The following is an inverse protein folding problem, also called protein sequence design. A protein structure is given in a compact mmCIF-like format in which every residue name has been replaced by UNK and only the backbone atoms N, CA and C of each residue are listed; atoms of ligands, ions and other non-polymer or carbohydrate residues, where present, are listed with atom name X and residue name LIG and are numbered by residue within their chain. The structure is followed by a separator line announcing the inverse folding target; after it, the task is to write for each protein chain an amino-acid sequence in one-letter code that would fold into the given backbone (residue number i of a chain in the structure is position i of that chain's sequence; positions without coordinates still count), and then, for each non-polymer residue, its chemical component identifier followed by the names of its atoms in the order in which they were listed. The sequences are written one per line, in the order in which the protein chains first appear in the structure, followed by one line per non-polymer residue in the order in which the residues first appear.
data_IF_437719768288
#
_entry.id   IF_437719768288
#
_cell.length_a   1.000
_cell.length_b   1.000
_cell.length_c   1.000
_cell.angle_alpha   90.00
_cell.angle_beta   90.00
_cell.angle_gamma   90.00
#
_symmetry.space_group_name_H-M   'P 1'
#
loop_
_entity.id
_entity.type
_entity.pdbx_description
1 polymer ?
#
# COMPACT_ATOMS: atom_id res chain seq x y z
N UNK A 1 23.17 0.65 -30.64
CA UNK A 1 23.53 -0.31 -31.33
C UNK A 1 24.60 -0.23 -32.35
N UNK A 2 24.32 0.40 -33.68
CA UNK A 2 24.77 0.27 -34.76
C UNK A 2 25.95 1.31 -34.67
N UNK A 3 25.97 2.48 -34.06
CA UNK A 3 26.61 3.87 -33.74
C UNK A 3 27.73 3.31 -32.97
N UNK A 4 27.38 1.98 -32.31
CA UNK A 4 28.31 1.74 -31.13
C UNK A 4 29.67 0.67 -32.19
N UNK A 5 28.87 -0.19 -32.95
CA UNK A 5 29.62 -1.31 -33.30
C UNK A 5 30.73 -0.58 -34.45
N UNK A 6 29.76 0.42 -35.22
CA UNK A 6 30.94 1.41 -36.15
C UNK A 6 31.85 1.99 -35.27
N UNK A 7 31.43 2.13 -34.64
CA UNK A 7 33.00 3.17 -33.47
C UNK A 7 33.79 2.34 -33.11
N UNK A 8 33.21 0.71 -32.54
CA UNK A 8 34.31 -0.22 -32.26
C UNK A 8 35.05 -1.11 -33.73
N UNK A 9 34.75 -0.45 -35.05
CA UNK A 9 35.22 -1.14 -36.16
C UNK A 9 34.69 -2.87 -36.22
N UNK A 10 33.87 -2.84 -35.88
CA UNK A 10 32.86 -4.56 -35.73
C UNK A 10 32.21 -4.29 -37.02
N UNK A 11 31.90 -5.11 -37.52
CA UNK A 11 31.49 -5.65 -38.93
C UNK A 11 30.01 -6.35 -38.63
N UNK A 12 28.58 -5.99 -39.20
CA UNK A 12 27.55 -6.44 -38.28
C UNK A 12 26.45 -6.85 -39.42
N UNK A 13 25.63 -7.87 -39.00
CA UNK A 13 24.60 -8.28 -39.98
C UNK A 13 23.58 -7.42 -39.70
N UNK A 14 22.44 -6.49 -40.38
CA UNK A 14 21.10 -5.91 -39.95
C UNK A 14 20.56 -6.94 -38.92
N UNK A 15 20.20 -8.15 -39.52
CA UNK A 15 19.24 -8.74 -38.52
C UNK A 15 19.91 -9.45 -37.22
N UNK A 16 21.06 -9.41 -36.99
CA UNK A 16 21.71 -9.69 -35.84
C UNK A 16 21.44 -8.84 -34.71
N UNK A 17 21.36 -7.39 -35.09
CA UNK A 17 21.04 -6.14 -34.88
C UNK A 17 19.95 -6.08 -34.26
N UNK A 18 18.69 -6.48 -34.95
CA UNK A 18 17.04 -6.49 -34.91
C UNK A 18 16.95 -7.30 -34.11
N UNK A 19 17.48 -8.51 -34.04
CA UNK A 19 17.06 -9.56 -33.23
C UNK A 19 17.30 -9.11 -31.48
N UNK A 20 18.84 -8.58 -31.70
CA UNK A 20 19.30 -8.63 -30.03
C UNK A 20 18.65 -6.80 -29.76
N UNK A 21 17.94 -6.34 -30.09
CA UNK A 21 16.77 -5.26 -29.54
C UNK A 21 15.57 -5.25 -29.33
N UNK A 22 14.82 -6.42 -30.14
CA UNK A 22 13.38 -7.27 -29.71
C UNK A 22 13.75 -7.85 -29.03
N UNK A 23 15.04 -8.19 -28.02
CA UNK A 23 14.68 -8.75 -26.72
C UNK A 23 14.91 -8.04 -25.77
N UNK A 24 15.46 -6.76 -25.87
CA UNK A 24 15.76 -5.61 -25.16
C UNK A 24 14.76 -4.56 -24.63
N UNK A 25 13.91 -4.82 -22.78
CA UNK A 25 12.85 -3.92 -22.95
C UNK A 25 13.36 -2.49 -22.76
N UNK A 26 14.01 -2.02 -23.63
CA UNK A 26 14.98 -0.50 -23.52
C UNK A 26 15.67 -0.24 -22.15
N UNK A 27 16.00 -1.24 -22.10
CA UNK A 27 18.28 -0.71 -20.95
C UNK A 27 19.23 -1.00 -22.07
N UNK A 28 19.34 0.47 -22.54
CA UNK A 28 20.55 1.08 -23.17
C UNK A 28 21.96 0.41 -22.70
N UNK A 29 21.70 0.52 -21.16
CA UNK A 29 23.05 -0.39 -20.94
C UNK A 29 23.37 -1.70 -20.73
N UNK A 30 21.95 -2.21 -20.59
CA UNK A 30 21.89 -3.88 -20.73
C UNK A 30 22.34 -4.31 -22.32
N UNK A 31 21.85 -3.42 -22.93
CA UNK A 31 22.10 -3.37 -24.66
C UNK A 31 23.91 -3.53 -24.97
N UNK A 32 24.01 -2.44 -24.37
CA UNK A 32 25.92 -2.03 -24.79
C UNK A 32 26.20 -3.29 -24.27
N UNK A 33 26.24 -3.83 -23.09
CA UNK A 33 26.84 -4.84 -22.07
C UNK A 33 27.11 -6.31 -22.98
N UNK A 34 25.41 -6.52 -24.00
CA UNK A 34 25.25 -7.38 -24.59
C UNK A 34 26.34 -7.58 -25.84
N UNK A 35 26.31 -6.57 -26.11
CA UNK A 35 27.20 -6.17 -27.55
C UNK A 35 28.57 -6.57 -27.18
N UNK A 36 29.13 -5.67 -25.79
CA UNK A 36 30.48 -6.17 -25.31
C UNK A 36 30.65 -7.50 -25.30
N UNK A 37 29.76 -8.48 -24.81
CA UNK A 37 30.67 -9.93 -24.69
C UNK A 37 30.34 -10.42 -25.91
N UNK A 38 29.35 -10.23 -26.70
CA UNK A 38 28.84 -10.50 -27.86
C UNK A 38 30.65 -10.39 -28.83
N UNK A 39 30.87 -9.37 -29.04
CA UNK A 39 31.93 -8.58 -29.50
C UNK A 39 33.74 -9.62 -29.46
N UNK A 40 33.42 -9.77 -27.62
CA UNK A 40 35.06 -9.92 -27.26
C UNK A 40 35.01 -11.51 -27.19
N UNK A 41 34.05 -11.93 -28.37
CA UNK A 41 34.11 -13.48 -28.49
C UNK A 41 34.05 -13.35 -29.74
N UNK A 42 34.02 -12.23 -30.65
CA UNK A 42 34.24 -12.54 -31.99
C UNK A 42 35.43 -11.95 -32.91
N UNK A 43 36.02 -12.81 -33.65
CA UNK A 43 37.35 -12.60 -34.71
C UNK A 43 36.45 -12.04 -35.80
N UNK A 44 35.65 -11.43 -36.21
CA UNK A 44 35.24 -11.00 -37.13
C UNK A 44 34.04 -10.13 -37.34
N UNK A 45 32.66 -11.02 -38.28
CA UNK A 45 31.37 -10.15 -38.06
C UNK A 45 30.40 -10.95 -36.99
N UNK A 46 29.29 -9.81 -36.84
CA UNK A 46 28.21 -10.20 -35.81
C UNK A 46 27.47 -10.56 -36.83
N UNK A 47 27.36 -12.11 -36.75
CA UNK A 47 26.08 -12.66 -37.45
C UNK A 47 24.83 -13.32 -36.75
N UNK A 48 23.72 -13.29 -37.55
CA UNK A 48 22.57 -13.95 -36.54
C UNK A 48 22.94 -14.73 -36.17
N UNK A 49 23.57 -16.03 -36.29
CA UNK A 49 23.98 -17.17 -35.60
C UNK A 49 25.12 -16.80 -34.38
N UNK A 50 25.25 -16.41 -34.25
CA UNK A 50 26.24 -15.66 -32.93
C UNK A 50 25.28 -14.89 -31.83
N UNK A 51 24.49 -13.98 -32.40
CA UNK A 51 23.16 -13.63 -31.58
C UNK A 51 22.48 -14.75 -30.92
N UNK A 52 22.27 -15.68 -31.80
CA UNK A 52 21.18 -16.95 -31.34
C UNK A 52 21.67 -17.78 -30.37
N UNK A 53 22.69 -18.06 -30.48
CA UNK A 53 23.74 -19.21 -29.53
C UNK A 53 23.99 -18.31 -28.22
N UNK A 54 24.23 -16.80 -28.31
CA UNK A 54 24.48 -15.97 -27.34
C UNK A 54 22.83 -16.07 -26.69
N UNK A 55 21.86 -16.01 -27.01
CA UNK A 55 20.62 -15.87 -26.30
C UNK A 55 20.54 -16.84 -26.19
N UNK A 56 20.86 -17.91 -26.55
CA UNK A 56 20.37 -19.35 -26.05
C UNK A 56 21.30 -19.74 -24.54
N UNK A 57 22.44 -19.02 -24.31
CA UNK A 57 23.28 -19.52 -23.82
C UNK A 57 23.03 -19.09 -22.76
N UNK A 58 22.46 -17.50 -22.73
CA UNK A 58 21.83 -16.66 -21.75
C UNK A 58 20.61 -16.29 -21.60
N UNK A 59 19.64 -17.41 -21.18
CA UNK A 59 18.74 -16.94 -20.75
C UNK A 59 18.43 -16.15 -19.32
N UNK A 60 18.56 -15.15 -20.01
CA UNK A 60 17.65 -13.85 -19.03
C UNK A 60 16.40 -13.91 -18.86
N UNK A 61 16.24 -14.11 -17.54
CA UNK A 61 14.80 -13.80 -17.08
C UNK A 61 13.97 -12.30 -17.43
N UNK A 62 13.25 -12.25 -18.57
CA UNK A 62 12.74 -10.89 -19.12
C UNK A 62 11.69 -11.07 -17.98
N UNK A 63 11.56 -10.08 -17.52
CA UNK A 63 10.49 -9.42 -16.55
C UNK A 63 9.58 -9.04 -17.30
N UNK A 64 8.22 -9.26 -17.83
CA UNK A 64 6.52 -9.13 -18.18
C UNK A 64 6.09 -8.17 -17.36
N UNK A 65 5.96 -6.81 -17.79
CA UNK A 65 4.92 -5.85 -17.08
C UNK A 65 3.78 -6.51 -16.57
N UNK A 66 3.21 -6.20 -15.15
CA UNK A 66 2.07 -6.77 -14.46
C UNK A 66 0.66 -7.46 -15.08
N UNK A 67 0.16 -6.16 -16.03
CA UNK A 67 -0.83 -6.62 -16.69
C UNK A 67 -0.65 -7.89 -17.76
N UNK A 68 0.24 -7.50 -18.59
CA UNK A 68 0.38 -8.69 -19.68
C UNK A 68 0.63 -9.75 -19.34
N UNK A 69 1.73 -9.87 -17.92
CA UNK A 69 1.93 -10.86 -17.29
C UNK A 69 0.82 -11.94 -16.58
N UNK A 70 -0.07 -11.12 -15.90
CA UNK A 70 -1.45 -11.51 -15.46
C UNK A 70 -2.02 -12.10 -16.60
N UNK A 71 -2.87 -11.81 -17.60
CA UNK A 71 -3.31 -12.10 -18.51
C UNK A 71 -2.84 -13.60 -19.33
N UNK A 72 -1.45 -13.80 -19.64
CA UNK A 72 -0.83 -14.49 -20.03
C UNK A 72 -0.85 -15.84 -18.74
N UNK A 73 -1.21 -15.15 -17.34
CA UNK A 73 -0.81 -16.42 -16.53
C UNK A 73 -2.14 -16.79 -16.18
N UNK A 74 -3.48 -15.97 -16.34
CA UNK A 74 -4.68 -16.85 -16.14
C UNK A 74 -5.30 -17.29 -17.51
N UNK A 75 -4.73 -17.56 -18.61
CA UNK A 75 -4.82 -18.27 -19.62
C UNK A 75 -3.78 -19.96 -19.66
N UNK A 76 -2.68 -19.69 -18.60
CA UNK A 76 -2.27 -20.85 -18.36
C UNK A 76 -3.33 -22.23 -18.17
N UNK A 77 -2.71 -23.67 -18.95
CA UNK A 77 -3.52 -24.48 -18.63
C UNK A 77 -2.78 -25.65 -18.37
N UNK A 78 -1.74 -25.41 -17.83
CA UNK A 78 -0.43 -26.30 -16.80
C UNK A 78 -0.30 -25.66 -15.72
N UNK A 79 0.46 -26.71 -14.90
CA UNK A 79 1.11 -26.11 -13.40
C UNK A 79 2.02 -25.49 -14.15
N UNK A 80 2.98 -26.22 -15.09
CA UNK A 80 4.03 -26.04 -15.46
C UNK A 80 4.38 -24.45 -16.11
N UNK A 81 3.29 -24.33 -17.02
CA UNK A 81 3.17 -23.13 -17.59
C UNK A 81 3.01 -21.78 -16.98
N UNK A 82 2.18 -21.65 -15.74
CA UNK A 82 1.60 -20.85 -14.41
C UNK A 82 3.02 -20.49 -13.89
N UNK A 83 3.53 -21.56 -13.40
CA UNK A 83 4.84 -21.48 -12.91
C UNK A 83 5.59 -20.66 -13.42
N UNK A 84 5.88 -21.10 -14.60
CA UNK A 84 7.05 -20.19 -15.58
C UNK A 84 6.60 -18.76 -16.05
N UNK A 85 5.26 -18.59 -16.22
CA UNK A 85 4.43 -17.29 -16.33
C UNK A 85 5.20 -16.35 -15.20
N UNK A 86 4.03 -17.02 -14.20
CA UNK A 86 4.49 -16.26 -13.08
C UNK A 86 5.79 -15.82 -11.84
N UNK A 87 6.48 -16.66 -12.85
CA UNK A 87 8.22 -15.91 -12.79
C UNK A 87 8.32 -14.92 -13.26
N UNK A 88 8.04 -14.73 -14.26
CA UNK A 88 8.52 -13.91 -15.66
C UNK A 88 7.98 -12.47 -14.98
N UNK A 89 6.66 -12.74 -14.18
CA UNK A 89 5.73 -11.53 -13.70
C UNK A 89 6.93 -10.22 -12.98
N UNK A 90 7.28 -9.16 -13.62
CA UNK A 90 7.65 -8.02 -12.54
C UNK A 90 7.21 -7.65 -11.48
N UNK A 91 6.86 -8.57 -10.34
CA UNK A 91 6.58 -8.30 -8.93
C UNK A 91 7.24 -9.49 -8.24
N UNK A 92 7.47 -9.39 -7.05
CA UNK A 92 7.72 -9.86 -5.89
C UNK A 92 6.82 -10.93 -5.71
N UNK A 93 6.84 -12.25 -5.38
CA UNK A 93 6.02 -13.45 -5.07
C UNK A 93 4.78 -12.96 -3.77
N UNK A 94 5.47 -11.96 -2.92
CA UNK A 94 4.48 -11.01 -2.30
C UNK A 94 3.84 -9.68 -2.85
N UNK A 95 3.99 -9.17 -3.51
CA UNK A 95 2.97 -8.39 -4.49
C UNK A 95 2.24 -9.54 -5.51
N UNK A 96 3.00 -10.24 -6.14
CA UNK A 96 1.97 -11.39 -6.91
C UNK A 96 0.99 -11.76 -6.32
N UNK A 97 0.75 -12.49 -5.04
CA UNK A 97 -0.40 -13.06 -4.35
C UNK A 97 -0.99 -11.85 -3.87
N UNK A 98 -0.67 -10.56 -3.46
CA UNK A 98 -1.72 -9.47 -3.58
C UNK A 98 -2.62 -9.40 -4.94
N UNK A 99 -1.74 -9.18 -6.15
CA UNK A 99 -2.28 -8.70 -7.29
C UNK A 99 -3.77 -9.80 -7.58
N UNK A 100 -3.34 -10.97 -7.42
CA UNK A 100 -3.78 -12.57 -7.78
C UNK A 100 -5.33 -12.37 -6.39
N UNK A 101 -5.13 -12.52 -5.54
CA UNK A 101 -6.16 -12.22 -4.65
C UNK A 101 -7.33 -11.17 -4.59
N UNK A 102 -6.14 -9.61 -5.08
CA UNK A 102 -7.64 -8.68 -5.52
C UNK A 102 -8.57 -9.08 -7.02
N UNK A 103 -7.34 -9.83 -7.56
CA UNK A 103 -8.47 -9.55 -8.99
C UNK A 103 -9.17 -10.96 -9.34
N UNK A 104 -8.57 -12.04 -8.43
CA UNK A 104 -9.45 -13.06 -8.58
C UNK A 104 -11.32 -13.15 -8.46
N UNK A 105 -11.45 -12.69 -7.32
CA UNK A 105 -12.63 -12.56 -7.25
C UNK A 105 -13.67 -11.46 -8.67
N UNK A 106 -12.97 -10.74 -9.35
CA UNK A 106 -13.50 -9.80 -10.27
C UNK A 106 -13.17 -10.80 -11.48
N UNK A 107 -12.65 -11.60 -11.88
CA UNK A 107 -12.31 -12.36 -13.19
C UNK A 107 -12.74 -13.73 -12.82
N UNK A 108 -12.88 -14.50 -11.77
CA UNK A 108 -13.71 -15.94 -11.74
C UNK A 108 -15.63 -15.33 -10.93
N UNK A 109 -15.97 -15.94 -11.73
CA UNK A 109 -17.34 -16.00 -11.48
C UNK A 109 -17.98 -17.28 -10.89
N UNK A 110 -17.18 -18.43 -10.54
CA UNK A 110 -17.69 -19.84 -10.36
C UNK A 110 -16.87 -19.88 -8.82
N UNK A 111 -17.88 -19.52 -7.30
CA UNK A 111 -17.65 -20.01 -6.26
C UNK A 111 -17.10 -20.91 -5.73
N UNK A 112 -17.33 -22.30 -5.97
CA UNK A 112 -16.31 -23.63 -5.72
C UNK A 112 -14.90 -23.17 -6.50
N UNK A 113 -14.56 -22.86 -7.86
CA UNK A 113 -12.84 -22.24 -8.03
C UNK A 113 -12.72 -21.30 -7.06
N UNK A 114 -13.31 -20.17 -6.99
CA UNK A 114 -13.08 -18.91 -6.16
C UNK A 114 -12.41 -19.28 -5.21
N UNK A 115 -13.19 -20.45 -4.06
CA UNK A 115 -12.67 -21.21 -2.59
C UNK A 115 -11.46 -21.84 -2.77
N UNK A 116 -11.41 -22.71 -4.02
CA UNK A 116 -10.34 -23.51 -4.17
C UNK A 116 -8.97 -22.26 -3.98
N UNK A 117 -9.28 -21.10 -5.28
CA UNK A 117 -8.14 -20.37 -5.27
C UNK A 117 -8.02 -19.66 -4.02
N UNK A 118 -8.82 -19.05 -2.90
CA UNK A 118 -8.16 -18.68 -1.66
C UNK A 118 -8.07 -19.50 -0.95
N UNK A 119 -8.39 -20.75 -0.67
CA UNK A 119 -7.62 -21.70 0.10
C UNK A 119 -5.87 -22.12 -0.17
N UNK A 120 -5.70 -22.30 -1.61
CA UNK A 120 -4.50 -21.93 -2.04
C UNK A 120 -3.44 -20.75 -2.04
N UNK A 121 -3.95 -19.57 -2.10
CA UNK A 121 -3.60 -17.70 -1.48
C UNK A 121 -3.61 -18.00 0.08
N UNK A 122 -4.29 -18.50 0.49
CA UNK A 122 -4.20 -18.57 2.38
C UNK A 122 -3.13 -19.27 2.87
N UNK A 123 -2.77 -20.37 1.83
CA UNK A 123 -1.65 -21.59 2.07
C UNK A 123 -0.43 -20.68 2.04
N UNK A 124 -0.66 -19.63 0.38
CA UNK A 124 0.49 -18.78 0.01
C UNK A 124 0.88 -18.09 1.13
N UNK A 125 -0.02 -17.27 1.72
CA UNK A 125 -0.22 -16.00 2.64
C UNK A 125 0.90 -16.64 3.86
N UNK A 126 0.76 -17.82 4.34
CA UNK A 126 1.24 -18.54 5.93
C UNK A 126 2.89 -18.95 5.60
N UNK A 127 3.10 -19.34 4.21
CA UNK A 127 4.12 -19.58 3.80
C UNK A 127 5.06 -18.36 3.60
N UNK A 128 4.50 -17.62 2.90
CA UNK A 128 4.99 -16.03 3.02
C UNK A 128 5.56 -15.30 4.30
N UNK A 129 4.95 -15.56 5.42
CA UNK A 129 4.97 -14.77 6.46
C UNK A 129 6.14 -15.56 7.54
N UNK A 130 6.59 -16.63 6.99
CA UNK A 130 7.26 -18.11 7.67
C UNK A 130 8.90 -16.90 7.22
N UNK A 131 8.93 -16.07 6.28
CA UNK A 131 10.39 -15.20 5.95
C UNK A 131 10.62 -14.34 6.93
N UNK A 132 9.81 -14.09 7.83
CA UNK A 132 9.60 -13.20 8.67
C UNK A 132 9.87 -13.72 9.77
N UNK A 133 9.89 -14.94 10.18
CA UNK A 133 9.91 -15.38 11.64
C UNK A 133 11.18 -16.28 11.33
N UNK A 134 12.19 -17.14 10.29
CA UNK A 134 13.15 -17.64 10.16
C UNK A 134 13.82 -16.96 8.93
N UNK A 135 15.21 -17.31 8.49
CA UNK A 135 15.33 -17.44 7.19
C UNK A 135 15.37 -18.22 6.40
N UNK A 136 13.69 -18.81 6.25
CA UNK A 136 13.59 -19.87 5.51
C UNK A 136 13.15 -19.03 4.21
N UNK A 137 14.03 -18.32 3.19
CA UNK A 137 14.09 -18.05 1.98
C UNK A 137 12.84 -18.60 0.93
N UNK A 138 12.87 -20.42 0.78
CA UNK A 138 12.44 -21.11 0.05
C UNK A 138 10.97 -20.75 0.29
N UNK A 139 10.17 -20.68 1.45
CA UNK A 139 8.86 -20.14 1.58
C UNK A 139 8.20 -18.80 0.32
N UNK A 140 9.19 -17.84 0.04
CA UNK A 140 9.16 -16.76 -0.32
C UNK A 140 9.07 -17.99 -1.96
N UNK A 141 9.71 -18.56 -2.26
CA UNK A 141 9.08 -19.14 -4.00
C UNK A 141 8.55 -19.70 -3.64
N UNK A 142 7.80 -20.52 -3.12
CA UNK A 142 6.55 -21.77 -2.85
C UNK A 142 5.45 -20.43 -3.10
N UNK A 143 5.40 -20.01 -2.24
CA UNK A 143 4.39 -18.80 -2.24
C UNK A 143 3.86 -18.06 -3.82
N UNK A 144 5.08 -18.10 -4.56
CA UNK A 144 5.00 -16.93 -5.96
C UNK A 144 4.43 -17.83 -6.37
N UNK A 145 4.89 -19.76 -6.35
CA UNK A 145 4.18 -20.62 -7.33
C UNK A 145 2.66 -20.72 -7.01
N UNK A 146 2.04 -21.00 -5.49
CA UNK A 146 1.07 -21.47 -5.11
C UNK A 146 -0.07 -19.95 -5.73
N UNK A 147 0.39 -18.87 -5.62
CA UNK A 147 -0.20 -18.11 -6.17
C UNK A 147 -0.31 -17.97 -7.27
N UNK A 148 0.23 -18.13 -8.08
CA UNK A 148 0.43 -17.93 -9.68
C UNK A 148 -0.55 -19.50 -10.25
N UNK A 149 -0.37 -20.25 -9.20
CA UNK A 149 -1.22 -21.81 -9.93
C UNK A 149 -2.86 -20.84 -9.27
N UNK A 150 -2.96 -20.91 -8.22
CA UNK A 150 -4.48 -19.83 -7.67
C UNK A 150 -5.23 -18.96 -8.93
N UNK A 151 -4.28 -18.09 -9.91
CA UNK A 151 -4.99 -17.89 -10.71
C UNK A 151 -5.16 -18.70 -11.97
N UNK A 152 -4.71 -19.51 -12.06
CA UNK A 152 -4.80 -20.02 -13.51
C UNK A 152 -5.17 -21.92 -13.09
N UNK A 153 -4.65 -22.65 -13.09
CA UNK A 153 -5.07 -23.65 -12.79
C UNK A 153 -6.07 -24.65 -12.26
N UNK A 154 -6.42 -23.52 -11.29
CA UNK A 154 -7.36 -23.73 -10.22
C UNK A 154 -9.00 -23.51 -10.85
N UNK A 155 -8.64 -22.81 -11.95
CA UNK A 155 -9.64 -22.38 -13.05
C UNK A 155 -9.34 -23.58 -14.37
N UNK A 156 -10.65 -24.51 -14.13
CA UNK A 156 -10.37 -25.39 -15.94
C UNK A 156 -11.15 -24.69 -16.58
N UNK A 157 -12.08 -23.49 -16.75
CA UNK A 157 -12.26 -23.09 -18.05
C UNK A 157 -11.55 -21.88 -18.49
N UNK A 158 -10.96 -22.07 -19.72
CA UNK A 158 -9.76 -21.08 -20.45
C UNK A 158 -10.50 -19.67 -20.08
N UNK A 159 -9.88 -18.43 -19.75
CA UNK A 159 -10.36 -17.43 -20.05
C UNK A 159 -10.60 -16.58 -21.52
N UNK A 160 -11.89 -16.98 -22.71
CA UNK A 160 -11.77 -16.86 -23.85
C UNK A 160 -11.84 -14.85 -24.10
N UNK A 161 -12.66 -14.97 -23.41
CA UNK A 161 -12.31 -12.94 -23.59
C UNK A 161 -11.28 -12.64 -23.06
N UNK A 162 -11.02 -11.09 -23.05
CA UNK A 162 -10.26 -10.35 -22.80
C UNK A 162 -10.22 -9.96 -21.15
N UNK A 163 -8.96 -10.41 -20.31
CA UNK A 163 -9.10 -9.71 -18.81
C UNK A 163 -9.01 -8.37 -18.69
N UNK A 164 -9.52 -7.72 -17.56
CA UNK A 164 -9.03 -6.25 -17.06
C UNK A 164 -8.56 -6.67 -15.65
N UNK A 165 -7.45 -7.09 -15.71
CA UNK A 165 -6.82 -6.98 -13.98
C UNK A 165 -6.69 -5.36 -13.76
N UNK A 166 -7.30 -5.15 -12.37
CA UNK A 166 -6.92 -3.80 -11.86
C UNK A 166 -6.01 -4.12 -10.71
N UNK A 167 -5.20 -2.66 -10.72
CA UNK A 167 -4.03 -2.45 -9.30
C UNK A 167 -4.94 -2.03 -8.03
N UNK A 168 -4.33 -3.58 -6.66
CA UNK A 168 -4.74 -3.70 -5.93
C UNK A 168 -5.02 -2.24 -5.18
N UNK A 169 -5.88 -1.66 -4.58
CA UNK A 169 -6.26 -0.58 -4.03
C UNK A 169 -5.82 -0.44 -2.64
N UNK A 170 -5.46 -1.65 -1.77
CA UNK A 170 -4.41 -1.07 -0.75
C UNK A 170 -3.32 -1.24 -1.12
N UNK A 171 -2.73 -1.33 -2.24
CA UNK A 171 -0.96 -1.01 -2.39
C UNK A 171 -0.86 0.69 -2.56
N UNK A 172 -2.07 1.06 -3.03
CA UNK A 172 -2.10 2.37 -3.69
C UNK A 172 -1.25 3.02 -1.95
N UNK A 173 -0.31 3.96 -2.33
CA UNK A 173 -0.21 5.32 -1.17
C UNK A 173 -1.38 6.13 -0.90
N UNK A 174 -2.30 5.68 -0.26
CA UNK A 174 -3.31 6.34 0.19
C UNK A 174 -2.62 7.73 0.35
N UNK A 175 -2.93 9.05 -0.13
CA UNK A 175 -2.99 10.28 0.71
C UNK A 175 -4.11 10.24 0.75
N UNK A 176 -4.11 10.18 2.32
CA UNK A 176 -5.35 10.17 3.30
C UNK A 176 -5.31 11.79 3.02
N UNK A 177 -7.04 11.83 2.88
CA UNK A 177 -7.46 13.57 3.01
C UNK A 177 -7.48 13.96 4.45
N UNK A 178 -8.17 13.17 4.94
CA UNK A 178 -7.66 13.22 6.69
C UNK A 178 -6.74 13.76 7.06
N UNK A 179 -6.36 14.84 7.64
CA UNK A 179 -5.54 15.97 8.30
C UNK A 179 -4.98 14.74 9.28
N UNK A 180 -3.85 14.64 9.64
CA UNK A 180 -2.82 13.64 10.41
C UNK A 180 -3.36 14.30 12.21
N UNK A 181 -3.86 15.39 12.59
CA UNK A 181 -3.78 15.87 13.42
C UNK A 181 -5.07 15.68 13.86
N UNK A 182 -6.22 15.22 13.29
CA UNK A 182 -7.50 14.34 13.56
C UNK A 182 -7.05 12.92 14.18
N UNK A 183 -6.16 12.62 13.74
CA UNK A 183 -6.11 10.86 13.99
C UNK A 183 -5.00 11.30 15.48
N UNK A 184 -4.18 12.14 15.46
CA UNK A 184 -3.60 12.27 17.10
C UNK A 184 -5.13 13.22 17.71
N UNK A 185 -5.51 13.43 17.99
CA UNK A 185 -6.73 13.85 18.90
C UNK A 185 -7.52 12.99 18.50
N UNK A 186 -8.46 12.09 18.33
CA UNK A 186 -8.83 11.05 18.34
C UNK A 186 -8.18 9.96 18.91
N UNK A 187 -6.98 9.66 19.19
CA UNK A 187 -6.01 8.76 20.03
C UNK A 187 -6.05 9.10 21.01
N UNK A 188 -5.60 10.54 21.55
CA UNK A 188 -5.68 10.71 22.63
C UNK A 188 -6.45 10.89 23.26
N UNK A 189 -7.95 11.37 22.84
CA UNK A 189 -9.55 11.22 23.41
C UNK A 189 -9.91 10.09 23.96
N UNK A 190 -9.28 8.98 23.02
CA UNK A 190 -10.19 7.72 23.42
C UNK A 190 -8.80 6.82 23.74
N UNK A 191 -7.76 7.12 24.20
CA UNK A 191 -6.73 6.20 24.46
C UNK A 191 -6.21 5.13 23.61
N UNK A 192 -6.14 5.37 22.39
CA UNK A 192 -6.24 4.14 21.05
C UNK A 192 -4.74 3.99 20.38
N UNK A 193 -4.20 3.17 19.93
CA UNK A 193 -3.72 3.79 18.89
C UNK A 193 -3.92 4.07 17.24
N UNK A 194 -3.06 5.04 16.66
CA UNK A 194 -3.05 5.76 15.55
C UNK A 194 -3.64 5.17 14.74
N UNK A 195 -3.02 3.56 14.27
CA UNK A 195 -3.58 2.46 13.26
C UNK A 195 -5.21 2.30 13.62
N UNK A 196 -6.03 2.00 15.21
CA UNK A 196 -7.01 1.61 15.73
C UNK A 196 -7.82 2.67 14.93
N UNK A 197 -7.65 3.98 15.35
CA UNK A 197 -7.68 5.34 14.86
C UNK A 197 -8.23 5.05 13.57
N UNK A 198 -7.62 5.08 12.38
CA UNK A 198 -7.59 4.80 11.25
C UNK A 198 -8.38 3.76 10.62
N UNK A 199 -8.52 2.85 11.15
CA UNK A 199 -8.75 1.20 10.76
C UNK A 199 -10.31 1.27 11.18
N UNK A 200 -10.60 1.27 12.46
CA UNK A 200 -11.99 1.06 12.88
C UNK A 200 -12.71 2.34 13.30
N UNK A 201 -12.20 3.54 13.56
CA UNK A 201 -12.80 4.76 14.32
C UNK A 201 -13.32 5.09 13.11
N UNK A 202 -12.45 5.63 12.15
CA UNK A 202 -12.70 6.95 10.79
C UNK A 202 -13.01 6.26 10.39
N UNK A 203 -12.93 5.40 9.47
CA UNK A 203 -14.38 5.07 8.48
C UNK A 203 -15.61 5.37 9.22
N UNK A 204 -15.91 4.84 10.19
CA UNK A 204 -17.31 4.92 11.07
C UNK A 204 -17.95 6.21 11.48
N UNK A 205 -16.91 7.61 11.74
CA UNK A 205 -17.18 8.77 11.84
C UNK A 205 -17.38 9.46 10.74
N UNK A 206 -16.43 9.23 9.93
CA UNK A 206 -16.45 9.28 8.45
C UNK A 206 -18.16 9.45 7.81
N UNK A 207 -18.86 8.14 7.73
CA UNK A 207 -19.79 7.51 7.77
C UNK A 207 -20.79 8.46 7.90
N UNK A 208 -20.69 8.72 9.42
CA UNK A 208 -21.86 9.31 10.38
C UNK A 208 -21.77 10.63 9.94
N UNK A 209 -20.89 11.44 9.48
CA UNK A 209 -20.67 12.66 9.21
C UNK A 209 -20.60 13.28 7.95
N UNK A 210 -21.10 12.14 6.77
CA UNK A 210 -21.34 12.31 5.49
C UNK A 210 -22.18 12.88 4.90
N UNK A 211 -22.66 14.06 3.90
CA UNK A 211 -23.52 14.74 3.96
C UNK A 211 -24.93 13.35 3.18
N UNK A 212 -24.28 12.39 2.56
CA UNK A 212 -25.02 11.35 2.07
C UNK A 212 -25.61 10.31 2.95
N UNK A 213 -24.93 10.61 4.42
CA UNK A 213 -25.53 9.22 5.25
C UNK A 213 -26.83 9.40 5.58
N UNK A 214 -27.90 8.14 5.87
CA UNK A 214 -28.71 8.10 6.17
C UNK A 214 -29.34 8.03 7.59
N UNK A 215 -27.88 7.90 7.90
CA UNK A 215 -27.79 8.17 9.77
C UNK A 215 -27.67 9.22 10.29
N UNK A 216 -26.76 10.20 9.73
CA UNK A 216 -25.47 11.34 10.11
C UNK A 216 -25.91 12.40 9.76
N UNK A 217 -25.65 13.48 10.47
CA UNK A 217 -25.77 14.35 9.91
C UNK A 217 -24.64 15.45 10.15
N UNK A 218 -24.41 16.04 8.68
CA UNK A 218 -22.62 17.08 8.84
C UNK A 218 -22.84 18.47 9.56
N UNK A 219 -24.04 18.39 10.44
CA UNK A 219 -23.84 19.40 11.25
C UNK A 219 -23.98 19.14 12.68
N UNK A 220 -24.13 18.03 13.06
CA UNK A 220 -24.00 17.29 14.38
C UNK A 220 -22.28 17.57 14.82
N UNK A 221 -22.57 18.37 15.37
CA UNK A 221 -20.75 19.37 16.04
C UNK A 221 -20.45 18.57 17.09
N UNK A 222 -21.46 17.49 18.16
CA UNK A 222 -21.41 17.06 19.08
C UNK A 222 -19.85 16.25 19.33
N UNK A 223 -19.78 15.20 18.31
CA UNK A 223 -18.57 14.37 18.37
C UNK A 223 -17.13 15.24 18.11
N UNK A 224 -17.08 16.03 17.49
CA UNK A 224 -16.15 17.08 16.99
C UNK A 224 -15.75 17.85 17.51
N UNK A 225 -16.80 18.23 19.23
CA UNK A 225 -16.62 19.17 20.01
C UNK A 225 -15.85 18.29 21.26
N UNK A 226 -16.72 16.79 21.59
CA UNK A 226 -15.89 16.34 22.22
C UNK A 226 -14.39 16.33 22.41
N UNK A 227 -14.08 15.67 21.00
CA UNK A 227 -12.75 15.61 20.68
C UNK A 227 -11.99 16.79 20.42
N UNK A 228 -12.05 17.86 20.62
CA UNK A 228 -11.84 19.38 20.62
C UNK A 228 -10.70 19.16 19.09
N UNK A 229 -11.79 18.88 17.95
CA UNK A 229 -11.53 19.19 16.25
C UNK A 229 -11.65 20.56 16.02
N UNK A 230 -10.79 21.11 15.32
CA UNK A 230 -11.40 22.62 14.88
C UNK A 230 -12.67 22.32 13.60
N UNK A 231 -13.01 23.31 13.26
CA UNK A 231 -14.32 23.57 12.19
C UNK A 231 -13.57 22.70 10.94
N UNK A 232 -12.42 23.46 10.33
CA UNK A 232 -12.07 22.25 9.11
C UNK A 232 -11.62 21.00 9.36
N UNK A 233 -11.50 20.55 10.61
CA UNK A 233 -11.23 18.83 10.82
C UNK A 233 -12.53 18.16 10.48
N UNK A 234 -13.56 19.14 11.20
CA UNK A 234 -14.73 18.88 11.19
C UNK A 234 -15.15 18.49 9.85
N UNK A 235 -15.00 19.44 9.12
CA UNK A 235 -15.38 19.53 8.03
C UNK A 235 -14.54 18.60 6.88
N UNK A 236 -13.28 18.10 7.43
CA UNK A 236 -12.06 17.27 6.47
C UNK A 236 -12.57 15.65 6.93
N UNK A 237 -13.18 15.88 8.11
CA UNK A 237 -13.94 14.34 8.75
C UNK A 237 -14.82 14.03 7.62
N UNK A 238 -16.00 14.88 7.83
CA UNK A 238 -17.09 14.80 6.96
C UNK A 238 -16.87 14.86 5.56
N UNK A 239 -15.68 14.63 4.94
CA UNK A 239 -15.60 14.67 3.48
C UNK A 239 -16.36 15.55 2.61
N UNK A 240 -16.34 16.88 3.16
CA UNK A 240 -16.85 18.29 2.79
C UNK A 240 -15.66 18.68 2.39
N UNK A 241 -16.03 19.75 0.74
CA UNK A 241 -14.88 19.85 0.09
C UNK A 241 -14.62 21.34 0.54
N UNK A 242 -13.16 21.82 1.41
CA UNK A 242 -13.42 23.02 1.93
C UNK A 242 -13.43 24.16 1.01
N UNK A 243 -13.57 23.99 0.14
CA UNK A 243 -13.38 25.23 -1.41
C UNK A 243 -14.90 26.00 -1.03
N UNK A 244 -15.96 24.57 -1.02
CA UNK A 244 -17.44 25.29 -1.41
C UNK A 244 -17.57 25.96 -0.06
N UNK A 245 -18.75 27.08 -0.65
CA UNK A 245 -19.25 27.86 0.42
C UNK A 245 -20.24 27.52 1.53
N UNK A 246 -21.24 26.33 0.98
CA UNK A 246 -21.58 25.73 2.05
C UNK A 246 -20.59 24.83 3.34
N UNK A 247 -19.48 24.44 2.92
CA UNK A 247 -18.87 23.85 3.86
C UNK A 247 -17.97 24.95 4.83
N UNK A 248 -17.79 26.62 4.26
CA UNK A 248 -16.94 27.47 4.93
C UNK A 248 -18.40 27.57 5.93
N UNK A 249 -19.60 27.87 5.40
CA UNK A 249 -20.65 28.21 6.36
C UNK A 249 -20.86 27.43 7.13
N UNK A 250 -20.89 25.91 7.09
CA UNK A 250 -20.44 25.04 8.30
C UNK A 250 -19.60 25.30 9.19
N UNK A 251 -18.21 25.38 8.83
CA UNK A 251 -17.46 25.54 9.94
C UNK A 251 -17.38 27.03 10.66
N UNK A 252 -18.05 28.33 10.02
CA UNK A 252 -17.84 29.45 10.82
C UNK A 252 -19.71 28.95 11.73
N UNK A 253 -20.57 28.13 11.72
CA UNK A 253 -21.25 28.13 12.68
C UNK A 253 -20.46 27.03 13.33
N UNK A 254 -19.59 26.04 13.37
CA UNK A 254 -18.96 25.52 14.18
C UNK A 254 -18.31 25.61 15.24
N UNK A 255 -17.24 27.11 14.49
CA UNK A 255 -16.65 28.11 15.33
C UNK A 255 -17.17 29.28 16.12
N UNK A 256 -18.32 29.18 15.72
CA UNK A 256 -19.89 30.47 16.79
C UNK A 256 -19.80 29.12 18.24
N UNK A 257 -20.11 27.83 18.18
CA UNK A 257 -20.47 26.94 18.70
C UNK A 257 -19.52 26.58 19.68
N UNK A 258 -18.16 26.71 18.98
CA UNK A 258 -17.31 26.15 19.97
C UNK A 258 -16.90 27.66 20.87
N UNK A 259 -17.02 28.84 20.65
CA UNK A 259 -16.88 30.14 21.45
C UNK A 259 -17.91 30.13 22.38
N UNK A 260 -18.98 29.50 21.80
CA UNK A 260 -20.07 29.83 22.82
C UNK A 260 -19.95 28.37 24.16
N UNK A 261 -19.40 27.49 24.23
CA UNK A 261 -18.98 26.53 24.83
C UNK A 261 -17.55 26.69 25.70
N UNK A 262 -16.79 27.46 25.02
CA UNK A 262 -16.05 27.94 25.72
C UNK A 262 -15.96 29.08 26.91
N UNK A 263 -17.00 29.66 26.50
CA UNK A 263 -17.45 31.08 27.53
C UNK A 263 -18.44 30.59 28.56
N UNK A 264 -19.17 29.44 28.21
CA UNK A 264 -20.02 29.03 29.14
C UNK A 264 -18.82 27.93 30.36
N UNK A 265 -17.69 27.21 29.97
CA UNK A 265 -17.24 26.77 30.71
C UNK A 265 -15.61 27.65 31.45
N UNK A 266 -15.81 28.92 30.89
CA UNK A 266 -14.57 30.17 31.87
C UNK A 266 -16.12 30.75 33.08
N UNK A 267 -17.41 30.89 32.50
CA UNK A 267 -18.59 31.28 33.69
C UNK A 267 -18.18 30.25 34.90
N UNK A 268 -18.68 29.07 34.61
CA UNK A 268 -18.45 28.10 35.59
C UNK A 268 -17.17 27.91 36.18
N UNK A 269 -16.43 27.98 35.73
CA UNK A 269 -14.88 28.06 36.47
C UNK A 269 -14.91 29.21 37.50
N UNK A 270 -15.00 30.78 36.42
CA UNK A 270 -15.28 31.51 37.75
C UNK A 270 -16.44 31.74 39.26
N UNK A 271 -17.82 31.05 38.73
CA UNK A 271 -18.28 30.70 39.65
C UNK A 271 -17.78 29.66 40.77
N UNK A 272 -17.08 28.75 40.28
CA UNK A 272 -16.17 27.56 41.44
C UNK A 272 -15.17 28.18 41.84
N UNK A 273 -14.44 29.85 41.70
CA UNK A 273 -13.22 30.08 42.32
C UNK A 273 -14.07 31.36 43.30
N UNK A 274 -15.32 31.85 42.80
CA UNK A 274 -15.80 32.35 43.92
C UNK A 274 -16.48 31.88 45.08
N UNK A 275 -16.56 30.72 45.60
CA UNK A 275 -16.81 29.47 46.02
C UNK A 275 -16.23 29.08 47.23
N UNK A 276 -14.76 29.53 47.27
CA UNK A 276 -13.87 29.18 48.36
C UNK A 276 -13.90 30.39 49.16
N UNK A 277 -14.08 30.20 50.65
CA UNK A 277 -13.93 30.78 51.37
C UNK A 277 -12.60 31.02 52.21
N UNK A 278 -11.95 32.08 52.02
CA UNK A 278 -10.48 32.28 53.11
C UNK A 278 -10.27 31.47 54.69
N UNK A 279 -9.42 30.52 54.48
CA UNK A 279 -8.59 30.68 56.10
C UNK A 279 -9.21 31.09 57.41
N UNK A 280 -9.45 29.89 58.77
CA UNK A 280 -8.67 29.75 59.59
C UNK A 280 -7.67 29.39 59.91
N UNK A 281 -6.57 29.21 60.26
CA UNK A 281 -5.49 28.95 60.62
C UNK A 281 -5.31 28.29 62.50
N UNK A 282 -4.77 27.31 62.05
CA UNK A 282 -4.46 26.90 64.03
C UNK A 282 -3.03 25.57 63.38
N UNK A 283 -2.47 25.95 64.27
CA UNK A 283 -0.91 25.51 64.32
C UNK A 283 -0.32 24.43 64.87
N UNK A 284 1.09 23.56 64.65
CA UNK A 284 1.75 22.73 65.17
C UNK A 284 1.41 21.32 64.59
N UNK A 285 2.43 20.65 64.35
CA UNK A 285 4.03 20.13 64.52
C UNK A 285 4.41 19.31 63.73
N UNK A 286 6.07 20.02 63.61
CA UNK A 286 7.39 18.71 63.43
C UNK A 286 6.96 17.21 63.00
N UNK A 287 7.82 16.59 62.16
CA UNK A 287 9.44 16.25 62.20
C UNK A 287 9.05 15.55 60.93
N UNK A 288 10.08 15.43 59.90
CA UNK A 288 11.36 14.35 59.46
C UNK A 288 10.99 13.84 58.24
N UNK A 289 12.57 14.25 57.44
CA UNK A 289 13.05 13.67 56.28
C UNK A 289 12.94 12.67 55.45
N UNK A 290 12.61 12.99 54.34
CA UNK A 290 13.61 12.19 53.60
C UNK A 290 13.12 11.99 52.39
N UNK A 291 14.07 12.82 51.13
CA UNK A 291 14.37 12.11 49.94
C UNK A 291 15.16 11.10 50.02
N UNK A 292 14.70 10.23 48.50
CA UNK A 292 15.49 9.26 48.09
C UNK A 292 15.41 9.80 46.25
N UNK A 293 16.82 9.76 45.59
CA UNK A 293 17.09 10.28 44.28
C UNK A 293 17.31 8.92 43.85
N UNK A 294 16.72 9.19 42.07
CA UNK A 294 17.11 7.76 41.63
C UNK A 294 16.65 7.18 40.36
N UNK A 295 16.35 7.87 39.63
CA UNK A 295 15.56 7.41 38.31
C UNK A 295 16.86 7.10 37.19
N UNK A 296 17.41 5.96 36.61
CA UNK A 296 18.59 6.09 35.92
C UNK A 296 17.36 5.87 34.22
N UNK A 297 17.75 6.47 33.30
CA UNK A 297 18.01 5.87 32.11
C UNK A 297 18.49 4.76 31.58
N UNK A 298 17.90 3.95 31.12
CA UNK A 298 18.62 3.20 30.11
C UNK A 298 18.21 3.29 28.30
N UNK A 299 19.66 3.48 28.06
CA UNK A 299 20.09 3.07 26.71
C UNK A 299 19.29 1.91 26.04
#
# INVERSE_FOLDING_TARGET
ARRVLKSENIEFEAQAIEKLVERNPGDLRALVRDLQVISASIDGTLTTELVNLFIESGERDISVEVFPGLDKLYRCSTASEAVLAGRTIDKSPSELLNWIHWNNPSLISDKSILRRGNQALSISSKMLSAQYDNTAHRSWYWSGQLSGLAASVVNKNPFTERIYPSYPNFLRRNTSNVRPSIIEQLAKGSGISKSTVRDEMLPILTSLLSPNSVVGDPNDFSISMSYNLSGEEHATLAGLALSRRSTKDIVAQYNEEKSKLSLIIEEENIEVEISEPDEIIESDTKDDDSNPPGQMKLF
#
